data_IF_636509940872
#
_entry.id   IF_636509940872
#
_cell.length_a   1.000
_cell.length_b   1.000
_cell.length_c   1.000
_cell.angle_alpha   90.00
_cell.angle_beta   90.00
_cell.angle_gamma   90.00
#
_symmetry.space_group_name_H-M   'P 1'
#
loop_
_entity.id
_entity.type
_entity.pdbx_description
1 polymer ?
#
# COMPACT_ATOMS: atom_id res chain seq x y z
N UNK A 1 24.05 -13.26 -6.05
CA UNK A 1 22.56 -13.40 -6.36
C UNK A 1 21.19 -12.40 -5.66
N UNK A 2 21.70 -12.42 -4.31
CA UNK A 2 20.53 -11.71 -3.28
C UNK A 2 20.38 -9.97 -3.76
N UNK A 3 21.64 -9.61 -4.90
CA UNK A 3 21.81 -8.07 -5.02
C UNK A 3 20.94 -7.85 -5.93
N UNK A 4 20.86 -8.98 -6.78
CA UNK A 4 19.99 -8.98 -8.15
C UNK A 4 18.17 -8.79 -7.73
N UNK A 5 18.05 -9.98 -7.28
CA UNK A 5 16.69 -10.11 -6.51
C UNK A 5 16.35 -8.93 -5.94
N UNK A 6 17.18 -8.29 -4.81
CA UNK A 6 16.53 -7.11 -4.18
C UNK A 6 15.99 -6.32 -5.13
N UNK A 7 16.94 -5.57 -6.44
CA UNK A 7 17.15 -4.94 -7.14
C UNK A 7 15.59 -4.64 -8.05
N UNK A 8 15.84 -6.15 -8.74
CA UNK A 8 14.25 -6.75 -9.13
C UNK A 8 13.13 -6.71 -8.70
N UNK A 9 13.16 -7.09 -7.13
CA UNK A 9 11.71 -6.99 -5.89
C UNK A 9 11.67 -5.54 -6.16
N UNK A 10 12.71 -4.32 -5.56
CA UNK A 10 11.43 -2.90 -6.16
C UNK A 10 11.13 -2.52 -7.61
N UNK A 11 11.36 -2.61 -8.64
CA UNK A 11 11.28 -2.36 -9.96
C UNK A 11 10.07 -3.13 -9.87
N UNK A 12 10.07 -4.45 -9.26
CA UNK A 12 8.77 -5.39 -9.33
C UNK A 12 7.58 -4.80 -8.84
N UNK A 13 7.81 -4.69 -6.89
CA UNK A 13 6.82 -3.80 -6.03
C UNK A 13 6.63 -2.68 -6.90
N UNK A 14 7.16 -1.30 -7.05
CA UNK A 14 6.56 -0.28 -8.17
C UNK A 14 5.39 -0.47 -8.69
N UNK A 15 6.63 -1.57 -9.70
CA UNK A 15 5.25 -1.64 -10.95
C UNK A 15 4.08 -2.51 -10.58
N UNK A 16 3.89 -3.26 -9.64
CA UNK A 16 2.52 -3.81 -9.08
C UNK A 16 1.58 -3.05 -8.60
N UNK A 17 2.57 -1.90 -7.58
CA UNK A 17 2.05 -0.86 -6.81
C UNK A 17 1.06 0.13 -7.73
N UNK A 18 1.61 0.55 -8.72
CA UNK A 18 1.31 1.48 -9.86
C UNK A 18 0.32 0.84 -10.48
N UNK A 19 -0.19 -0.05 -10.67
CA UNK A 19 -1.46 -0.84 -11.84
C UNK A 19 -2.39 -1.24 -10.34
N UNK A 20 -1.95 -1.57 -9.28
CA UNK A 20 -3.20 -1.65 -8.10
C UNK A 20 -3.33 -0.42 -7.54
N UNK A 21 -2.51 0.41 -7.39
CA UNK A 21 -3.14 2.10 -6.87
C UNK A 21 -3.74 2.53 -7.51
N UNK A 22 -3.33 2.59 -9.29
CA UNK A 22 -4.59 3.25 -10.47
C UNK A 22 -5.66 2.24 -10.53
N UNK A 23 -5.78 1.17 -10.06
CA UNK A 23 -7.18 0.08 -10.22
C UNK A 23 -7.62 0.53 -8.78
N UNK A 24 -7.67 0.77 -7.65
CA UNK A 24 -8.08 1.02 -6.40
C UNK A 24 -8.64 2.32 -6.50
N UNK A 25 -7.80 3.45 -6.94
CA UNK A 25 -8.13 4.75 -6.79
C UNK A 25 -9.46 4.99 -8.46
N UNK A 26 -9.39 4.42 -9.26
CA UNK A 26 -10.59 4.48 -10.45
C UNK A 26 -11.77 3.55 -9.33
N UNK A 27 -11.61 2.55 -8.94
CA UNK A 27 -12.69 2.09 -7.93
C UNK A 27 -13.14 2.99 -6.85
N UNK A 28 -12.57 3.76 -6.13
CA UNK A 28 -12.98 4.51 -5.32
C UNK A 28 -13.26 6.04 -5.58
N UNK A 29 -13.17 6.27 -7.01
CA UNK A 29 -13.47 7.44 -7.65
C UNK A 29 -14.99 7.31 -8.26
N UNK A 30 -14.66 6.01 -8.91
CA UNK A 30 -16.58 5.35 -9.06
C UNK A 30 -17.34 5.39 -8.18
N UNK A 31 -16.87 4.55 -7.46
CA UNK A 31 -17.84 4.89 -5.52
C UNK A 31 -18.18 6.13 -5.02
N UNK A 32 -17.39 6.99 -5.49
CA UNK A 32 -17.90 8.21 -5.12
C UNK A 32 -18.82 8.42 -6.12
N UNK A 33 -18.55 8.76 -7.28
CA UNK A 33 -19.81 8.68 -8.53
C UNK A 33 -20.76 8.21 -8.28
N UNK A 34 -20.95 6.84 -8.06
CA UNK A 34 -22.44 6.22 -7.45
C UNK A 34 -23.19 6.95 -6.56
N UNK A 35 -22.43 7.50 -5.42
CA UNK A 35 -22.62 8.07 -4.33
C UNK A 35 -23.67 9.17 -4.30
N UNK A 36 -22.69 9.96 -5.01
CA UNK A 36 -23.60 11.63 -5.80
C UNK A 36 -24.52 11.34 -6.77
N UNK A 37 -24.50 10.11 -7.50
CA UNK A 37 -25.55 9.79 -8.61
C UNK A 37 -27.02 9.42 -7.76
N UNK A 38 -26.75 8.56 -6.71
CA UNK A 38 -28.09 7.64 -6.36
C UNK A 38 -28.99 8.42 -5.57
N UNK A 39 -28.50 10.07 -5.19
CA UNK A 39 -29.17 10.84 -4.06
C UNK A 39 -28.60 10.27 -3.09
N UNK A 40 -29.10 11.17 -1.58
CA UNK A 40 -29.34 10.75 -0.36
C UNK A 40 -29.91 9.82 0.18
N UNK A 41 -31.22 9.90 -0.39
CA UNK A 41 -32.35 9.32 0.00
C UNK A 41 -32.41 7.46 -0.73
N UNK A 42 -31.83 7.23 -1.66
CA UNK A 42 -31.72 5.26 -1.93
C UNK A 42 -30.32 5.63 -1.34
N UNK A 43 -29.35 5.97 -1.07
CA UNK A 43 -28.34 5.55 -0.71
C UNK A 43 -28.65 5.23 0.63
N UNK A 44 -29.16 6.05 1.66
CA UNK A 44 -29.85 5.51 2.95
C UNK A 44 -30.56 4.23 3.13
N UNK A 45 -31.13 4.14 2.13
CA UNK A 45 -32.00 2.58 2.16
C UNK A 45 -30.85 1.59 1.79
N UNK A 46 -30.20 1.49 0.77
CA UNK A 46 -28.79 0.40 0.57
C UNK A 46 -27.93 0.72 1.45
N UNK A 47 -27.66 1.62 2.22
CA UNK A 47 -26.20 2.15 3.37
C UNK A 47 -25.39 0.48 3.92
N UNK A 48 -26.12 -0.09 4.31
CA UNK A 48 -25.66 -1.16 4.94
C UNK A 48 -25.31 -1.98 4.19
N UNK A 49 -25.85 -1.96 3.32
CA UNK A 49 -25.31 -3.53 2.18
C UNK A 49 -23.91 -3.20 1.42
N UNK A 50 -24.42 -1.84 1.07
CA UNK A 50 -22.84 -0.92 0.43
C UNK A 50 -21.62 -0.96 1.72
N UNK A 51 -21.81 -0.09 2.78
CA UNK A 51 -20.69 -0.66 3.78
C UNK A 51 -20.38 -2.22 3.79
N UNK A 52 -21.30 -3.20 3.97
CA UNK A 52 -21.07 -4.61 4.48
C UNK A 52 -19.70 -5.30 2.82
N UNK A 53 -20.52 -4.93 1.77
CA UNK A 53 -19.77 -5.20 0.36
C UNK A 53 -18.06 -4.17 0.41
N UNK A 54 -17.96 -3.13 0.79
CA UNK A 54 -17.34 -2.46 0.79
C UNK A 54 -15.64 -2.93 1.58
N UNK A 55 -16.00 -3.24 2.91
CA UNK A 55 -15.57 -4.15 4.66
C UNK A 55 -15.08 -5.34 3.89
N UNK A 56 -16.39 -5.96 3.25
CA UNK A 56 -16.01 -7.43 2.45
C UNK A 56 -14.69 -7.50 1.80
N UNK A 57 -14.72 -6.39 1.02
CA UNK A 57 -13.53 -6.30 -0.20
C UNK A 57 -12.52 -6.14 0.31
N UNK A 58 -12.25 -4.56 1.14
CA UNK A 58 -11.10 -4.05 1.89
C UNK A 58 -10.23 -5.35 2.56
N UNK A 59 -11.07 -6.16 3.04
CA UNK A 59 -10.61 -7.50 3.68
C UNK A 59 -10.21 -8.81 2.91
N UNK A 60 -10.98 -9.50 1.65
CA UNK A 60 -10.45 -9.96 1.07
C UNK A 60 -9.24 -8.93 0.12
N UNK A 61 -9.24 -8.00 -0.55
CA UNK A 61 -8.11 -7.19 -0.79
C UNK A 61 -6.65 -7.34 0.19
N UNK A 62 -6.75 -6.68 1.24
CA UNK A 62 -5.61 -6.59 2.09
C UNK A 62 -5.02 -8.15 2.32
N UNK A 63 -6.34 -9.40 2.60
CA UNK A 63 -5.50 -10.81 2.78
C UNK A 63 -4.96 -11.39 1.43
N UNK A 64 -5.29 -10.98 0.06
CA UNK A 64 -4.52 -11.45 -0.90
C UNK A 64 -3.07 -10.79 -1.07
N UNK A 65 -3.31 -9.54 -0.33
CA UNK A 65 -1.88 -8.24 -0.66
C UNK A 65 -1.15 -8.74 0.38
N UNK A 66 -1.42 -9.37 1.48
CA UNK A 66 -0.61 -10.12 2.53
C UNK A 66 -0.10 -11.12 2.44
N UNK A 67 -0.63 -12.39 1.46
CA UNK A 67 -0.79 -13.51 1.24
C UNK A 67 0.43 -12.96 0.10
N UNK A 68 0.05 -12.52 -0.80
CA UNK A 68 1.31 -12.53 -2.18
C UNK A 68 2.68 -12.20 -1.86
N UNK A 69 2.57 -11.34 -0.42
CA UNK A 69 4.26 -10.85 -0.05
C UNK A 69 4.58 -12.41 0.91
N UNK A 70 3.95 -13.18 1.83
CA UNK A 70 4.19 -14.18 2.21
C UNK A 70 4.46 -15.31 1.62
N UNK A 71 4.21 -15.56 -0.01
CA UNK A 71 4.55 -16.30 -0.81
C UNK A 71 5.94 -15.65 -1.68
N UNK A 72 5.76 -14.58 -1.30
CA UNK A 72 7.13 -14.17 -2.57
C UNK A 72 8.13 -14.08 -1.71
N UNK A 73 7.64 -13.75 -0.01
CA UNK A 73 9.22 -13.98 0.50
C UNK A 73 9.48 -15.34 0.78
N UNK A 74 9.17 -16.82 1.09
CA UNK A 74 8.80 -17.71 1.02
C UNK A 74 9.87 -18.49 -0.63
N UNK A 75 9.40 -17.87 -1.63
CA UNK A 75 10.09 -17.94 -2.52
C UNK A 75 11.76 -17.45 -2.76
N UNK A 76 11.55 -16.33 -2.42
CA UNK A 76 13.01 -15.70 -2.22
C UNK A 76 13.81 -16.66 -1.41
N UNK A 77 13.27 -16.92 0.04
CA UNK A 77 13.85 -17.87 1.16
C UNK A 77 14.42 -19.36 -0.04
N UNK A 78 13.64 -19.66 -0.65
CA UNK A 78 13.69 -20.96 -1.63
C UNK A 78 14.52 -21.02 -2.59
N UNK A 79 15.02 -20.06 -3.18
CA UNK A 79 16.55 -19.22 -4.52
C UNK A 79 17.56 -19.03 -3.57
N UNK A 80 17.51 -17.75 -2.50
CA UNK A 80 18.57 -18.08 -1.84
C UNK A 80 18.85 -18.74 -0.25
N UNK A 81 18.75 -19.51 -0.15
CA UNK A 81 18.73 -20.22 1.22
C UNK A 81 18.89 -19.47 3.03
N UNK A 82 18.76 -18.15 2.37
CA UNK A 82 19.01 -17.57 3.38
C UNK A 82 17.44 -16.72 4.03
N UNK A 83 17.31 -16.94 5.52
CA UNK A 83 15.93 -16.17 6.02
C UNK A 83 16.32 -15.03 6.27
N UNK A 84 17.14 -14.29 6.93
CA UNK A 84 17.61 -13.21 6.97
C UNK A 84 17.18 -12.28 5.93
N UNK A 85 17.36 -12.38 4.61
CA UNK A 85 17.47 -11.66 3.53
C UNK A 85 15.55 -12.00 3.01
N UNK A 86 15.37 -13.01 2.67
CA UNK A 86 13.75 -13.26 2.69
C UNK A 86 12.77 -12.48 3.73
N UNK A 87 13.17 -12.35 5.29
CA UNK A 87 12.28 -11.45 5.82
C UNK A 87 12.52 -10.30 5.82
N UNK A 88 13.77 -9.74 5.41
CA UNK A 88 14.07 -8.23 4.80
C UNK A 88 12.79 -8.07 3.33
N UNK A 89 13.16 -9.07 2.69
CA UNK A 89 12.50 -8.96 1.30
C UNK A 89 10.72 -8.67 1.88
N UNK A 90 10.61 -9.33 2.65
CA UNK A 90 8.79 -9.68 3.13
C UNK A 90 8.80 -8.21 3.58
N UNK A 91 9.24 -6.96 4.53
CA UNK A 91 9.89 -5.91 5.18
C UNK A 91 9.51 -4.74 4.29
N UNK A 92 10.70 -4.96 3.02
CA UNK A 92 10.31 -4.23 1.93
C UNK A 92 9.48 -4.11 0.80
N UNK A 93 8.65 -5.12 0.87
CA UNK A 93 7.17 -5.26 0.17
C UNK A 93 6.42 -4.48 0.55
N UNK A 94 6.42 -4.88 2.66
CA UNK A 94 5.46 -4.09 3.38
C UNK A 94 5.46 -2.13 3.18
N UNK A 95 6.76 -2.06 3.46
CA UNK A 95 7.77 -0.71 3.24
C UNK A 95 7.00 -0.21 1.80
N UNK A 96 7.53 -0.41 0.75
CA UNK A 96 7.10 0.05 -0.60
C UNK A 96 5.48 -0.09 -0.85
N UNK A 97 4.86 -0.92 -0.32
CA UNK A 97 2.87 -0.90 -0.06
C UNK A 97 2.68 0.65 -0.06
N UNK A 98 3.14 0.88 1.69
CA UNK A 98 2.86 1.90 2.57
C UNK A 98 3.04 3.18 1.74
N UNK A 99 4.43 3.20 0.70
CA UNK A 99 4.30 4.55 0.04
C UNK A 99 4.03 4.38 -1.25
N UNK A 100 4.21 3.47 -2.26
CA UNK A 100 3.99 3.68 -3.87
C UNK A 100 2.66 3.12 -4.05
N UNK A 101 2.19 2.39 -3.14
CA UNK A 101 0.57 1.92 -3.32
C UNK A 101 0.03 3.45 -3.48
N UNK A 102 -0.33 3.93 -1.70
CA UNK A 102 -0.58 5.73 -1.14
C UNK A 102 -0.97 6.55 -2.50
N UNK A 103 0.85 6.35 -2.84
CA UNK A 103 0.91 7.75 -3.66
C UNK A 103 -0.06 7.51 -5.11
N UNK A 104 0.51 5.99 -5.62
CA UNK A 104 -0.82 6.04 -6.85
C UNK A 104 -2.14 6.30 -7.14
N UNK A 105 -2.55 5.58 -5.81
CA UNK A 105 -4.41 5.88 -5.63
C UNK A 105 -4.22 7.42 -5.51
N UNK A 106 -3.53 7.84 -4.35
CA UNK A 106 -3.91 9.60 -4.18
C UNK A 106 -3.94 10.16 -5.84
N UNK A 107 -2.86 9.84 -6.60
CA UNK A 107 -2.95 10.69 -8.24
C UNK A 107 -3.80 10.19 -8.70
N UNK A 108 -4.02 8.76 -9.06
CA UNK A 108 -5.37 8.11 -9.52
C UNK A 108 -6.83 8.79 -9.39
N UNK A 109 -7.32 9.44 -8.07
CA UNK A 109 -8.15 10.52 -7.33
C UNK A 109 -7.88 11.90 -7.82
N UNK A 110 -6.63 11.99 -8.62
CA UNK A 110 -6.66 13.58 -8.75
C UNK A 110 -6.39 14.18 -7.76
N UNK A 111 -5.83 13.96 -6.37
CA UNK A 111 -5.29 14.46 -4.96
C UNK A 111 -4.32 15.05 -4.84
N UNK A 112 -4.40 16.03 -4.48
CA UNK A 112 -2.99 16.62 -3.89
C UNK A 112 -1.73 15.03 -3.26
N UNK A 113 -0.57 15.70 -3.66
CA UNK A 113 0.46 14.62 -2.63
C UNK A 113 0.80 14.93 -1.33
N UNK A 114 -0.49 16.08 -0.83
CA UNK A 114 -0.59 16.14 0.53
C UNK A 114 -1.66 15.27 1.24
N UNK A 115 -2.79 14.28 0.04
CA UNK A 115 -3.84 13.74 0.73
C UNK A 115 -3.10 12.59 1.62
N UNK A 116 -3.50 12.47 2.63
CA UNK A 116 -3.80 11.56 3.71
C UNK A 116 -4.54 10.98 2.51
N UNK A 117 -3.94 9.03 2.58
CA UNK A 117 -4.90 8.39 1.98
C UNK A 117 -5.85 7.67 2.86
N UNK A 118 -7.00 6.79 2.52
CA UNK A 118 -8.02 6.38 3.29
C UNK A 118 -7.28 4.87 3.91
N UNK A 119 -6.05 4.41 3.63
CA UNK A 119 -5.78 3.05 4.23
C UNK A 119 -5.18 2.68 5.15
N UNK A 120 -5.28 3.83 6.26
CA UNK A 120 -4.47 3.80 7.58
C UNK A 120 -4.92 3.75 8.67
N UNK A 121 -5.89 2.96 8.66
CA UNK A 121 -7.18 3.06 10.35
C UNK A 121 -5.97 3.27 11.63
N UNK A 122 -4.49 2.42 11.69
CA UNK A 122 -3.70 2.06 12.40
C UNK A 122 -3.03 3.74 12.82
N UNK A 123 -2.09 4.60 11.41
CA UNK A 123 -0.90 5.62 11.17
C UNK A 123 -2.11 6.58 10.98
N UNK A 124 -3.17 7.20 10.72
CA UNK A 124 -4.07 8.25 10.15
C UNK A 124 -3.68 8.88 11.18
N UNK A 125 -4.31 8.64 12.26
CA UNK A 125 -4.23 9.76 13.75
C UNK A 125 -3.14 10.61 13.48
N UNK A 126 -1.76 9.33 13.82
CA UNK A 126 -0.28 9.98 13.62
C UNK A 126 0.33 11.23 12.54
N UNK A 127 -0.81 10.38 11.50
CA UNK A 127 0.06 11.02 9.64
C UNK A 127 -0.80 12.72 9.80
N UNK A 128 -1.97 12.77 10.21
CA UNK A 128 -2.84 14.18 10.41
C UNK A 128 -2.00 14.92 11.55
N UNK A 129 -2.04 14.31 12.58
CA UNK A 129 -0.78 15.23 13.67
C UNK A 129 0.30 15.53 13.05
N UNK A 130 1.42 14.88 11.81
CA UNK A 130 2.34 15.30 11.26
C UNK A 130 1.86 16.12 10.04
N UNK A 131 1.08 16.00 9.49
CA UNK A 131 0.44 17.10 8.57
C UNK A 131 0.26 18.49 8.95
N UNK A 132 -0.48 18.21 10.43
CA UNK A 132 -0.61 19.95 10.87
C UNK A 132 0.29 20.37 11.18
N UNK A 133 1.60 20.00 11.69
CA UNK A 133 2.66 20.09 11.48
C UNK A 133 3.70 20.68 10.50
N UNK A 134 3.05 20.33 9.23
CA UNK A 134 3.63 20.93 8.18
C UNK A 134 4.40 19.44 7.11
N UNK A 135 4.73 18.60 7.57
CA UNK A 135 5.23 17.06 7.70
C UNK A 135 4.44 16.38 6.92
N UNK A 136 5.08 16.57 5.35
CA UNK A 136 4.29 15.14 4.55
C UNK A 136 4.69 13.63 5.21
N UNK A 137 3.60 13.41 4.86
CA UNK A 137 3.02 11.71 5.30
C UNK A 137 4.31 11.05 4.28
N UNK A 138 4.67 11.07 3.02
CA UNK A 138 5.43 10.28 1.91
C UNK A 138 7.00 10.34 2.84
N UNK A 139 7.42 11.73 3.44
CA UNK A 139 8.39 11.62 4.54
C UNK A 139 8.66 10.90 5.24
N UNK A 140 7.07 10.47 6.09
CA UNK A 140 7.42 9.41 7.05
C UNK A 140 7.25 8.06 6.90
N UNK A 141 6.54 7.66 6.01
CA UNK A 141 6.86 6.86 4.99
C UNK A 141 7.95 6.34 4.41
N UNK A 142 8.85 7.07 3.63
CA UNK A 142 10.23 6.66 2.92
C UNK A 142 11.20 6.34 3.93
N UNK A 143 11.32 7.36 5.64
CA UNK A 143 11.83 6.72 6.48
C UNK A 143 12.35 5.17 6.82
N UNK A 144 11.36 4.68 6.79
CA UNK A 144 10.88 3.02 7.69
C UNK A 144 11.65 2.52 6.23
N UNK A 145 11.33 2.82 4.62
CA UNK A 145 11.61 2.14 3.80
C UNK A 145 13.38 2.11 3.44
N UNK A 146 14.01 3.37 3.61
CA UNK A 146 15.39 3.74 3.80
C UNK A 146 15.90 3.02 4.67
N UNK A 147 15.28 2.68 5.77
CA UNK A 147 16.19 1.61 6.76
C UNK A 147 15.94 0.28 6.42
N UNK A 148 15.04 0.07 6.08
CA UNK A 148 15.31 -1.42 5.18
C UNK A 148 16.40 -1.79 4.39
N UNK A 149 16.30 -0.51 3.12
CA UNK A 149 16.97 -0.68 2.09
C UNK A 149 18.73 -0.88 2.65
N UNK A 150 19.29 0.10 3.83
CA UNK A 150 20.49 0.30 4.25
C UNK A 150 20.23 -0.98 4.54
N UNK A 151 19.82 -1.53 5.83
CA UNK A 151 20.05 -2.59 6.31
C UNK A 151 20.17 -4.13 5.31
N UNK A 152 19.51 -4.22 4.47
CA UNK A 152 19.54 -5.25 2.87
C UNK A 152 21.38 -5.22 2.54
N UNK A 153 20.89 -4.04 2.13
CA UNK A 153 22.46 -3.17 1.80
C UNK A 153 23.90 -3.92 2.40
N UNK A 154 23.59 -3.49 3.99
CA UNK A 154 24.46 -3.84 4.78
C UNK A 154 24.87 -5.14 5.07
N UNK A 155 23.57 -5.73 4.47
CA UNK A 155 23.85 -7.73 4.99
C UNK A 155 23.92 -8.16 3.74
N UNK A 156 23.95 -7.93 2.73
CA UNK A 156 24.39 -7.85 1.24
C UNK A 156 25.65 -9.04 1.24
N UNK A 157 25.54 -10.44 0.87
CA UNK A 157 26.74 -10.91 0.70
C UNK A 157 27.24 -11.11 -0.70
#
# INVERSE_FOLDING_TARGET
>A
MELYLFITAILFWILYYYFEGSHDGAFALETKLMREKLGTIKFNEIEKDFIKFELDWHWYDGLEKALVKIVFSVFVYFITDNLLFAAQMLFLSVGIRSFAHDLFVTIAMGKSLNHIGPDFLWWDRFLRKMHNVGINQYVIKFIPNLIIVLWILWTLE
#
